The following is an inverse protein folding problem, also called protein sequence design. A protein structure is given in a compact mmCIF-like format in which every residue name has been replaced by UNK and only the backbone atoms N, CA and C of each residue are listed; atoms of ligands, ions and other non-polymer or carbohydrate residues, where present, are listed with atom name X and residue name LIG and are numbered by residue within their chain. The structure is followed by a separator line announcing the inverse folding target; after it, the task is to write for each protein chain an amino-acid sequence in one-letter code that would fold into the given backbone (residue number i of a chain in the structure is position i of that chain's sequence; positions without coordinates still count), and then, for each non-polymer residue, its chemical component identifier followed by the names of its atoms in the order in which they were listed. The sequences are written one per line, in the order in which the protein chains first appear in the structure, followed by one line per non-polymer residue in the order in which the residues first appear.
data_IF_714297423974
#
_entry.id   IF_714297423974
#
_cell.length_a   1.000
_cell.length_b   1.000
_cell.length_c   1.000
_cell.angle_alpha   90.00
_cell.angle_beta   90.00
_cell.angle_gamma   90.00
#
_symmetry.space_group_name_H-M   'P 1'
#
loop_
_entity.id
_entity.type
_entity.pdbx_description
1 polymer ?
#
# COMPACT_ATOMS: atom_id res chain seq x y z
N UNK A 1 16.73 35.66 -0.13
CA UNK A 1 16.02 35.44 1.37
C UNK A 1 17.05 34.03 1.27
N UNK A 2 17.83 34.01 2.25
CA UNK A 2 18.82 32.35 2.51
C UNK A 2 18.14 32.27 3.58
N UNK A 3 17.47 30.91 3.39
CA UNK A 3 16.74 30.38 4.80
C UNK A 3 17.95 29.41 5.51
N UNK A 4 17.91 30.25 6.25
CA UNK A 4 18.76 29.36 7.69
C UNK A 4 18.50 28.01 8.08
N UNK A 5 19.43 27.09 8.04
CA UNK A 5 19.03 25.60 7.53
C UNK A 5 17.91 25.62 9.24
N UNK A 6 17.13 24.97 8.99
CA UNK A 6 16.27 24.19 10.05
C UNK A 6 17.04 24.23 11.27
N UNK A 7 16.52 24.65 12.20
CA UNK A 7 17.97 23.93 13.53
C UNK A 7 17.26 22.57 13.40
N UNK A 8 18.79 21.75 13.46
CA UNK A 8 18.49 20.46 13.57
C UNK A 8 17.91 19.64 14.32
N UNK A 9 17.50 19.93 15.55
CA UNK A 9 16.27 19.57 16.57
C UNK A 9 14.86 19.66 15.71
N UNK A 10 14.43 20.21 15.10
CA UNK A 10 13.42 20.60 14.47
C UNK A 10 13.11 19.28 13.25
N UNK A 11 13.71 19.01 12.29
CA UNK A 11 14.11 17.68 11.85
C UNK A 11 13.72 16.37 12.19
N UNK A 12 14.57 16.56 13.54
CA UNK A 12 15.19 15.40 13.94
C UNK A 12 13.68 14.78 14.92
N UNK A 13 13.20 15.55 15.57
CA UNK A 13 11.81 15.91 16.00
C UNK A 13 10.77 15.54 15.25
N UNK A 14 10.55 15.58 13.47
CA UNK A 14 9.93 15.54 12.60
C UNK A 14 10.39 14.21 12.64
N UNK A 15 11.17 13.83 11.71
CA UNK A 15 11.82 12.42 11.61
C UNK A 15 11.11 11.29 13.14
N UNK A 16 11.70 11.28 14.18
CA UNK A 16 11.74 10.80 14.97
C UNK A 16 10.25 10.75 15.92
N UNK A 17 9.26 11.35 15.51
CA UNK A 17 7.62 10.98 15.77
C UNK A 17 6.48 10.73 14.50
N UNK A 18 7.53 11.31 13.14
CA UNK A 18 6.39 10.43 11.92
C UNK A 18 6.31 9.37 11.93
N UNK A 19 7.31 8.35 12.27
CA UNK A 19 6.86 7.31 12.37
C UNK A 19 5.75 6.58 13.10
N UNK A 20 5.40 6.96 14.62
CA UNK A 20 4.61 6.33 15.37
C UNK A 20 3.60 7.54 14.73
N UNK A 21 2.88 8.50 14.77
CA UNK A 21 2.14 9.33 14.15
C UNK A 21 1.53 8.31 12.75
N UNK A 22 1.88 8.32 12.16
CA UNK A 22 1.58 7.71 10.84
C UNK A 22 0.96 6.91 11.23
N UNK A 23 1.82 5.43 11.99
CA UNK A 23 1.05 4.62 12.08
C UNK A 23 0.11 3.82 13.30
N UNK A 24 -0.22 5.47 13.61
CA UNK A 24 -1.57 5.20 14.56
C UNK A 24 -2.59 5.95 13.69
N UNK A 25 -2.53 7.24 12.45
CA UNK A 25 -3.18 7.31 11.71
C UNK A 25 -3.54 6.14 10.81
N UNK A 26 -2.92 5.30 10.37
CA UNK A 26 -3.18 3.94 9.23
C UNK A 26 -3.89 3.39 10.08
N UNK A 27 -3.32 2.87 11.30
CA UNK A 27 -4.32 1.98 12.24
C UNK A 27 -6.07 2.35 12.14
N UNK A 28 -5.94 3.47 12.75
CA UNK A 28 -7.06 4.71 12.79
C UNK A 28 -8.22 4.09 11.35
N UNK A 29 -7.53 4.14 10.46
CA UNK A 29 -8.61 4.60 8.89
C UNK A 29 -8.04 2.95 8.53
N UNK A 30 -7.44 2.11 8.99
CA UNK A 30 -8.14 0.91 8.68
C UNK A 30 -8.86 -0.18 9.51
N UNK A 31 -9.08 0.91 10.78
CA UNK A 31 -10.19 0.14 11.60
C UNK A 31 -11.39 0.70 11.42
N UNK A 32 -11.14 1.92 10.91
CA UNK A 32 -12.69 2.17 10.26
C UNK A 32 -13.54 1.80 8.79
N UNK A 33 -12.18 1.91 7.64
CA UNK A 33 -12.77 0.26 6.85
C UNK A 33 -12.95 -0.70 6.95
N UNK A 34 -12.44 -1.55 7.74
CA UNK A 34 -12.73 -2.67 8.70
C UNK A 34 -14.20 -2.72 9.34
N UNK A 35 -14.78 -1.86 10.09
CA UNK A 35 -15.61 -1.15 10.39
C UNK A 35 -17.00 -1.26 9.70
N UNK A 36 -16.37 -0.65 8.18
CA UNK A 36 -17.74 -0.54 7.28
C UNK A 36 -17.99 -1.60 6.59
N UNK A 37 -16.83 -2.53 5.90
CA UNK A 37 -16.87 -3.89 5.31
C UNK A 37 -17.74 -4.81 6.31
N UNK A 38 -17.49 -5.25 7.39
CA UNK A 38 -18.25 -5.89 7.90
C UNK A 38 -19.33 -5.74 8.41
N UNK A 39 -20.12 -4.96 8.63
CA UNK A 39 -21.04 -4.76 8.67
C UNK A 39 -22.45 -5.04 7.27
N UNK A 40 -21.33 -4.23 5.89
CA UNK A 40 -21.69 -4.69 4.80
C UNK A 40 -21.76 -5.50 4.24
N UNK A 41 -20.95 -6.76 4.37
CA UNK A 41 -20.77 -7.88 4.37
C UNK A 41 -22.01 -8.78 5.17
N UNK A 42 -21.71 -8.79 6.74
CA UNK A 42 -23.34 -8.85 7.43
C UNK A 42 -24.33 -8.51 6.90
N UNK A 43 -24.93 -7.16 6.80
CA UNK A 43 -25.75 -7.12 5.78
C UNK A 43 -26.56 -7.81 4.14
N UNK A 44 -25.17 -8.63 3.87
CA UNK A 44 -25.66 -8.54 2.37
C UNK A 44 -25.19 -10.59 2.22
N UNK A 45 -24.27 -11.21 2.98
CA UNK A 45 -23.95 -12.36 2.17
C UNK A 45 -24.73 -13.39 2.13
N UNK A 46 -26.51 -12.99 2.63
CA UNK A 46 -27.32 -14.28 2.54
C UNK A 46 -27.45 -14.38 0.72
N UNK A 47 -27.02 -13.43 0.02
CA UNK A 47 -27.23 -13.24 -0.96
C UNK A 47 -25.82 -13.39 -1.91
N UNK A 48 -24.45 -13.24 -1.50
CA UNK A 48 -23.41 -13.51 -1.98
C UNK A 48 -23.54 -14.75 -2.88
N UNK A 49 -23.34 -14.68 -4.41
CA UNK A 49 -22.47 -15.71 -4.97
C UNK A 49 -20.85 -15.90 -4.63
N UNK A 50 -20.25 -17.36 -5.37
CA UNK A 50 -18.86 -16.90 -5.35
C UNK A 50 -17.88 -16.11 -5.32
N UNK A 51 -18.44 -15.24 -6.48
CA UNK A 51 -17.55 -14.03 -6.91
C UNK A 51 -17.54 -13.16 -5.79
N UNK A 52 -18.75 -13.01 -5.54
CA UNK A 52 -18.79 -11.53 -4.28
C UNK A 52 -18.08 -12.21 -2.96
N UNK A 53 -17.74 -13.37 -2.56
CA UNK A 53 -16.85 -14.10 -1.56
C UNK A 53 -15.38 -13.97 -2.11
N UNK A 54 -15.16 -14.17 -3.13
CA UNK A 54 -13.53 -13.51 -3.77
C UNK A 54 -13.25 -12.47 -3.69
N UNK A 55 -14.48 -11.35 -4.20
CA UNK A 55 -14.35 -9.91 -4.10
C UNK A 55 -14.32 -9.19 -2.69
N UNK A 56 -15.13 -9.93 -1.60
CA UNK A 56 -14.76 -9.51 -0.79
C UNK A 56 -13.63 -9.94 0.28
N UNK A 57 -13.26 -11.27 -0.23
CA UNK A 57 -11.83 -11.91 0.72
C UNK A 57 -10.46 -10.86 -0.22
N UNK A 58 -10.60 -10.65 -1.85
CA UNK A 58 -9.64 -9.70 -1.95
C UNK A 58 -9.67 -7.76 -1.62
N UNK A 59 -10.95 -7.64 -1.39
CA UNK A 59 -10.90 -6.49 -0.40
C UNK A 59 -10.29 -6.07 0.83
N UNK A 60 -10.28 -7.20 1.54
CA UNK A 60 -9.89 -7.44 3.03
C UNK A 60 -8.25 -7.70 3.03
N UNK A 61 -8.15 -8.72 2.05
CA UNK A 61 -6.90 -8.24 1.74
C UNK A 61 -5.83 -7.16 1.44
N UNK A 62 -6.43 -6.03 0.18
CA UNK A 62 -6.25 -5.29 -0.11
C UNK A 62 -5.87 -4.18 0.91
N UNK A 63 -6.99 -4.21 1.89
CA UNK A 63 -6.95 -3.07 3.33
C UNK A 63 -5.33 -3.99 4.00
N UNK A 64 -5.67 -5.22 4.52
CA UNK A 64 -4.35 -5.61 5.08
C UNK A 64 -2.83 -5.10 4.05
N UNK A 65 -2.93 -5.25 3.07
CA UNK A 65 -1.44 -4.47 2.01
C UNK A 65 -1.67 -3.26 2.22
N UNK A 66 -2.47 -2.25 1.89
CA UNK A 66 -2.35 -0.95 2.89
C UNK A 66 -1.31 -0.54 3.22
N UNK A 67 -1.88 -1.55 4.52
CA UNK A 67 -1.12 -1.07 5.86
C UNK A 67 -0.09 -1.42 6.09
N UNK A 68 0.18 -2.96 5.83
CA UNK A 68 1.71 -3.56 5.21
C UNK A 68 2.32 -2.71 4.82
N UNK A 69 2.08 -2.23 3.26
CA UNK A 69 2.42 -0.91 2.64
C UNK A 69 3.48 0.02 3.51
N UNK A 70 2.61 0.79 4.34
CA UNK A 70 2.70 1.57 5.18
C UNK A 70 3.77 1.58 6.22
N UNK A 71 3.62 0.28 6.87
CA UNK A 71 4.59 -0.04 7.81
C UNK A 71 6.00 -0.23 7.69
N UNK A 72 5.83 -1.24 6.20
CA UNK A 72 7.09 -1.37 5.94
C UNK A 72 8.30 -0.12 5.32
N UNK A 73 7.26 0.99 4.15
CA UNK A 73 7.66 2.16 4.03
C UNK A 73 8.51 2.79 5.18
N UNK A 74 7.60 3.05 6.32
CA UNK A 74 7.96 4.24 7.25
C UNK A 74 9.26 3.52 8.14
N UNK A 75 9.23 2.06 8.16
CA UNK A 75 10.22 1.54 9.21
C UNK A 75 11.62 1.76 7.90
N UNK A 76 11.15 1.66 6.56
CA UNK A 76 12.54 1.02 6.37
C UNK A 76 13.48 2.28 5.38
N UNK A 77 12.90 3.83 5.54
CA UNK A 77 13.07 4.61 4.97
C UNK A 77 12.85 5.80 5.62
N UNK A 78 13.91 6.80 6.08
CA UNK A 78 13.73 7.60 6.76
C UNK A 78 13.86 9.63 5.80
N UNK A 79 12.55 10.11 5.97
CA UNK A 79 12.08 11.46 5.75
C UNK A 79 11.93 12.21 6.54
N UNK A 80 11.42 12.98 6.00
CA UNK A 80 10.91 14.42 6.27
C UNK A 80 9.41 14.61 5.83
N UNK A 81 7.61 14.34 6.86
CA UNK A 81 6.83 14.23 6.53
C UNK A 81 6.40 15.66 5.69
N UNK A 82 5.55 15.55 4.45
CA UNK A 82 5.03 16.52 3.97
C UNK A 82 3.51 16.98 3.94
N UNK A 83 2.60 17.32 3.32
CA UNK A 83 1.08 17.30 3.94
C UNK A 83 0.86 16.20 2.55
N UNK A 84 1.30 15.61 1.58
CA UNK A 84 1.20 14.54 1.03
C UNK A 84 1.12 13.04 1.47
N UNK A 85 2.10 13.08 2.57
CA UNK A 85 2.39 12.08 3.22
C UNK A 85 0.87 11.72 4.28
N UNK A 86 0.61 12.94 4.62
CA UNK A 86 -0.89 12.67 5.71
C UNK A 86 -2.15 12.75 4.61
N UNK A 87 -2.17 12.76 3.76
CA UNK A 87 -3.59 12.92 2.66
C UNK A 87 -3.53 11.44 1.99
N UNK A 88 -2.30 11.05 1.84
CA UNK A 88 -2.20 9.32 1.37
C UNK A 88 -3.10 8.43 2.37
N UNK A 89 -2.78 8.17 3.84
CA UNK A 89 -4.16 7.24 4.13
C UNK A 89 -5.25 7.42 4.38
N UNK A 90 -5.79 8.90 3.65
CA UNK A 90 -7.03 9.51 3.68
C UNK A 90 -7.86 8.91 2.31
N UNK A 91 -6.99 8.97 1.26
CA UNK A 91 -7.16 8.66 -0.27
C UNK A 91 -7.40 7.21 0.13
N UNK A 92 -6.63 6.54 0.50
CA UNK A 92 -6.50 5.00 0.25
C UNK A 92 -8.19 4.87 1.53
N UNK A 93 -8.25 5.54 2.68
CA UNK A 93 -9.41 4.92 3.32
C UNK A 93 -10.86 5.17 2.22
N UNK A 94 -10.66 6.47 1.44
CA UNK A 94 -11.72 6.67 0.70
C UNK A 94 -12.12 5.97 -0.37
N UNK A 95 -10.75 5.29 -1.15
CA UNK A 95 -11.10 4.17 -1.60
C UNK A 95 -11.47 2.98 -1.21
N UNK A 96 -11.11 2.15 -0.30
CA UNK A 96 -11.50 1.27 0.56
C UNK A 96 -12.80 1.28 1.17
N UNK A 97 -13.32 2.73 1.32
CA UNK A 97 -14.90 2.75 1.42
C UNK A 97 -15.87 2.66 0.24
N UNK A 98 -15.64 3.01 -0.75
CA UNK A 98 -15.91 2.47 -2.50
C UNK A 98 -15.75 1.12 -2.77
N UNK A 99 -14.47 0.57 -2.12
CA UNK A 99 -14.16 -0.73 -2.53
C UNK A 99 -15.14 -1.92 -1.97
N UNK A 100 -14.88 -1.54 -0.71
CA UNK A 100 -16.33 -2.28 0.41
C UNK A 100 -18.09 -1.44 -0.18
N UNK A 101 -18.56 -0.36 -0.41
CA UNK A 101 -19.46 -0.59 -1.21
C UNK A 101 -20.09 -1.48 -2.01
N UNK A 102 -19.10 -1.16 -2.98
CA UNK A 102 -19.20 -2.23 -4.06
C UNK A 102 -19.02 -3.88 -4.46
N UNK A 103 -18.27 -4.33 -3.32
CA UNK A 103 -18.00 -5.71 -3.08
C UNK A 103 -19.12 -6.36 -3.64
N UNK A 104 -20.47 -6.17 -3.57
CA UNK A 104 -22.06 -6.66 -4.22
C UNK A 104 -22.33 -6.13 -4.61
N UNK A 105 -22.49 -7.31 -5.81
CA UNK A 105 -23.62 -6.26 -7.20
C UNK A 105 -22.94 -5.41 -8.08
N UNK A 106 -21.61 -4.94 -7.69
CA UNK A 106 -21.28 -3.76 -8.73
C UNK A 106 -19.85 -4.01 -8.83
N UNK A 107 -19.68 -5.15 -9.71
CA UNK A 107 -18.31 -5.65 -10.19
C UNK A 107 -17.26 -4.50 -10.88
N UNK A 108 -18.30 -3.53 -11.84
CA UNK A 108 -17.55 -2.92 -12.91
C UNK A 108 -17.16 -1.28 -11.81
N UNK A 109 -17.87 -0.88 -10.81
CA UNK A 109 -17.61 -0.02 -9.89
C UNK A 109 -16.14 -0.49 -9.18
N UNK A 110 -16.72 -2.13 -8.93
CA UNK A 110 -15.27 -2.68 -8.13
C UNK A 110 -14.03 -2.39 -8.74
N UNK A 111 -14.13 -2.97 -9.83
CA UNK A 111 -12.88 -2.40 -10.60
C UNK A 111 -11.99 -1.58 -11.04
N UNK A 112 -13.22 0.02 -11.00
CA UNK A 112 -12.58 0.93 -11.20
C UNK A 112 -11.89 1.14 -9.28
N UNK A 113 -12.55 0.67 -8.38
CA UNK A 113 -12.15 1.77 -7.33
C UNK A 113 -11.31 0.82 -6.98
N UNK A 114 -10.70 -0.26 -7.23
CA UNK A 114 -9.42 -1.21 -7.40
C UNK A 114 -8.48 -0.36 -7.94
N UNK A 115 -8.62 0.27 -9.01
CA UNK A 115 -7.54 0.81 -9.68
C UNK A 115 -7.05 2.01 -9.44
N UNK A 116 -7.76 2.61 -8.68
CA UNK A 116 -7.84 3.37 -8.21
C UNK A 116 -7.05 3.86 -7.22
N UNK A 117 -7.09 2.67 -6.29
CA UNK A 117 -6.02 2.06 -5.23
C UNK A 117 -4.98 1.78 -5.40
N UNK A 118 -4.30 1.20 -7.03
CA UNK A 118 -3.31 1.26 -7.56
C UNK A 118 -2.46 2.55 -7.96
N UNK A 119 -3.57 3.84 -8.05
CA UNK A 119 -3.54 5.22 -8.37
C UNK A 119 -2.63 5.53 -7.04
N UNK A 120 -3.36 5.36 -6.12
CA UNK A 120 -3.22 6.03 -4.82
C UNK A 120 -1.66 5.36 -4.58
N UNK A 121 -1.60 4.36 -4.56
CA UNK A 121 -0.13 3.54 -4.75
C UNK A 121 0.69 4.06 -5.03
N UNK A 122 0.91 4.18 -6.30
CA UNK A 122 1.59 4.47 -7.31
C UNK A 122 2.07 6.36 -7.07
N UNK A 123 1.10 6.76 -6.85
CA UNK A 123 1.17 8.35 -6.58
C UNK A 123 2.10 8.31 -5.10
N UNK A 124 1.88 7.93 -3.92
CA UNK A 124 2.22 7.62 -2.56
C UNK A 124 4.11 6.86 -3.12
N UNK A 125 3.81 6.24 -3.55
CA UNK A 125 5.46 5.28 -3.97
C UNK A 125 6.35 6.32 -4.47
N UNK A 126 6.05 7.23 -5.48
CA UNK A 126 6.31 8.17 -6.18
C UNK A 126 6.86 9.63 -5.46
N UNK A 127 5.95 10.27 -4.69
CA UNK A 127 6.30 11.32 -3.64
C UNK A 127 7.34 10.31 -2.23
N UNK A 128 7.44 9.33 -1.56
CA UNK A 128 8.42 8.50 -1.26
C UNK A 128 9.74 8.45 -1.84
N UNK A 129 9.83 7.73 -2.69
CA UNK A 129 11.11 7.63 -4.26
C UNK A 129 11.43 9.40 -3.86
N UNK A 130 10.76 10.75 -4.37
CA UNK A 130 11.53 11.89 -4.46
C UNK A 130 12.01 12.15 -3.14
N UNK A 131 11.47 11.86 -1.32
CA UNK A 131 11.74 12.56 -0.26
C UNK A 131 13.22 11.48 -0.46
N UNK A 132 12.74 10.43 -0.87
CA UNK A 132 14.18 9.25 -0.39
C UNK A 132 15.26 9.84 -0.84
N UNK A 133 14.90 10.55 -1.74
CA UNK A 133 16.01 11.08 -2.79
C UNK A 133 16.55 12.35 -2.02
N UNK A 134 16.09 13.02 -1.39
CA UNK A 134 16.45 14.15 -0.41
C UNK A 134 17.09 13.83 0.76
N UNK A 135 17.13 12.62 1.12
CA UNK A 135 17.96 12.20 2.32
C UNK A 135 19.10 10.81 1.71
N UNK A 136 19.70 11.02 0.71
CA UNK A 136 20.45 10.05 0.26
C UNK A 136 21.46 8.81 0.97
N UNK A 137 22.43 10.66 1.61
CA UNK A 137 23.40 9.39 2.63
C UNK A 137 22.56 8.38 3.90
N UNK A 138 21.71 9.02 4.45
CA UNK A 138 20.94 7.60 5.72
C UNK A 138 20.07 6.79 4.60
N UNK A 139 19.70 7.26 3.50
CA UNK A 139 18.89 5.84 2.91
C UNK A 139 19.44 5.27 1.67
N UNK A 140 20.99 5.51 1.64
CA UNK A 140 21.87 4.73 0.40
C UNK A 140 21.51 3.48 0.28
N UNK A 141 22.48 2.52 1.61
CA UNK A 141 21.97 1.15 1.51
C UNK A 141 21.01 0.81 1.40
N UNK A 142 20.20 1.15 1.94
CA UNK A 142 18.71 0.49 2.02
C UNK A 142 18.20 0.78 0.67
N UNK A 143 18.00 1.54 -0.22
CA UNK A 143 17.42 1.75 -1.64
C UNK A 143 17.87 1.06 -2.48
N UNK A 144 19.87 0.76 -2.20
CA UNK A 144 20.43 0.20 -3.36
C UNK A 144 20.14 -1.23 -2.68
N UNK A 145 19.63 -1.93 -2.04
CA UNK A 145 19.54 -3.36 -1.73
C UNK A 145 17.62 -4.02 -2.23
N UNK A 146 17.13 -2.43 -1.89
CA UNK A 146 15.71 -2.79 -2.58
C UNK A 146 15.44 -2.52 -4.24
N UNK A 147 16.27 -1.65 -4.57
CA UNK A 147 16.29 -0.88 -5.66
C UNK A 147 15.21 -1.90 -6.93
N UNK A 148 16.04 -3.27 -7.23
CA UNK A 148 15.45 -4.15 -8.00
C UNK A 148 13.86 -4.68 -7.64
N UNK A 149 13.72 -5.40 -6.18
CA UNK A 149 12.13 -5.34 -6.06
C UNK A 149 11.44 -4.47 -6.18
N UNK A 150 11.49 -3.20 -5.91
CA UNK A 150 10.77 -1.83 -6.16
C UNK A 150 10.79 -1.69 -7.82
N UNK A 151 11.19 -2.10 -8.59
CA UNK A 151 11.04 -1.46 -10.06
C UNK A 151 9.84 -2.76 -10.29
N UNK A 152 10.20 -4.34 -9.88
CA UNK A 152 9.41 -5.53 -10.05
C UNK A 152 8.10 -4.71 -9.80
N UNK A 153 7.79 -4.28 -8.71
CA UNK A 153 6.58 -4.34 -7.68
C UNK A 153 6.13 -2.88 -8.38
N UNK A 154 6.67 -1.96 -9.04
CA UNK A 154 6.02 -0.54 -9.52
C UNK A 154 5.94 -1.52 -10.88
N UNK A 155 6.39 -2.06 -11.71
CA UNK A 155 5.68 -2.57 -13.27
C UNK A 155 5.20 -3.15 -12.77
N UNK A 156 3.89 -4.39 -11.61
CA UNK A 156 3.04 -4.93 -11.45
C UNK A 156 1.76 -4.14 -11.23
N UNK A 157 2.29 -2.88 -10.06
CA UNK A 157 1.30 -1.75 -9.74
C UNK A 157 0.68 -1.31 -10.85
N UNK A 158 1.58 -1.17 -12.26
CA UNK A 158 1.12 -0.10 -13.35
C UNK A 158 0.44 -1.30 -13.98
N UNK A 159 1.04 -2.58 -14.08
CA UNK A 159 -0.01 -3.85 -14.86
C UNK A 159 -1.36 -3.70 -14.35
N UNK A 160 -1.31 -4.07 -13.06
CA UNK A 160 -2.62 -3.71 -12.14
C UNK A 160 -3.49 -2.77 -12.75
N UNK A 161 -2.85 -1.45 -12.45
CA UNK A 161 -4.23 -0.25 -12.66
C UNK A 161 -4.54 -0.34 -14.16
N UNK A 162 -3.71 -0.23 -15.39
CA UNK A 162 -4.15 -0.63 -16.43
C UNK A 162 -5.58 -1.93 -17.01
N UNK A 163 -5.10 -2.70 -16.17
CA UNK A 163 -5.75 -4.34 -16.56
C UNK A 163 -7.31 -3.68 -16.10
N UNK A 164 -7.32 -3.11 -14.41
CA UNK A 164 -8.71 -2.99 -13.94
C UNK A 164 -9.12 -1.83 -14.62
N UNK A 165 -8.70 -0.71 -14.94
CA UNK A 165 -9.29 0.47 -15.33
C UNK A 165 -9.46 -0.10 -17.31
N UNK A 166 -8.79 -1.31 -18.00
CA UNK A 166 -8.96 -1.49 -19.13
C UNK A 166 -10.60 -2.30 -18.43
N UNK A 167 -10.54 -3.42 -17.82
CA UNK A 167 -11.83 -3.83 -17.44
C UNK A 167 -12.83 -3.17 -17.14
N UNK A 168 -12.83 -2.48 -16.13
CA UNK A 168 -14.20 -1.10 -16.42
C UNK A 168 -14.49 -0.23 -17.50
N UNK A 169 -13.37 -0.27 -18.42
CA UNK A 169 -13.92 0.64 -19.75
C UNK A 169 -15.08 0.28 -20.44
N UNK A 170 -14.05 -1.78 -21.17
CA UNK A 170 -14.74 -2.54 -21.51
C UNK A 170 -15.64 -3.40 -21.02
N UNK A 171 -16.07 -2.85 -20.23
CA UNK A 171 -16.79 -4.03 -18.85
C UNK A 171 -18.15 -4.45 -20.22
N UNK A 172 -18.84 -3.37 -20.76
CA UNK A 172 -20.15 -3.35 -21.09
C UNK A 172 -19.72 -4.36 -22.79
N UNK A 173 -18.65 -4.33 -23.50
CA UNK A 173 -17.99 -4.51 -24.61
C UNK A 173 -17.80 -6.25 -24.33
N UNK A 174 -16.98 -6.31 -23.18
CA UNK A 174 -16.74 -7.83 -22.75
C UNK A 174 -17.64 -8.44 -22.37
N UNK A 175 -18.63 -8.19 -22.13
CA UNK A 175 -20.35 -9.25 -21.29
C UNK A 175 -19.39 -9.78 -19.37
N UNK A 176 -18.33 -8.68 -19.07
CA UNK A 176 -18.05 -9.02 -17.84
C UNK A 176 -18.73 -9.61 -16.81
N UNK A 177 -19.90 -9.13 -17.03
CA UNK A 177 -21.38 -9.89 -16.05
C UNK A 177 -21.07 -11.26 -15.52
N UNK A 178 -20.94 -11.59 -17.22
CA UNK A 178 -21.06 -13.15 -17.35
C UNK A 178 -20.75 -14.36 -16.67
N UNK A 179 -19.02 -13.74 -16.90
CA UNK A 179 -17.90 -14.11 -16.30
C UNK A 179 -17.68 -13.69 -15.24
N UNK A 180 -18.23 -13.07 -14.45
CA UNK A 180 -17.71 -12.25 -12.99
C UNK A 180 -17.22 -13.18 -11.85
N UNK A 181 -17.18 -14.47 -11.98
CA UNK A 181 -16.43 -15.51 -11.18
C UNK A 181 -14.81 -15.73 -11.61
N UNK A 182 -14.70 -15.83 -12.92
CA UNK A 182 -13.48 -15.68 -14.10
C UNK A 182 -12.33 -14.61 -13.13
N UNK A 183 -13.37 -13.44 -13.21
CA UNK A 183 -12.62 -12.15 -13.32
C UNK A 183 -12.62 -11.64 -11.83
N UNK A 184 -13.24 -11.94 -10.98
CA UNK A 184 -13.31 -12.47 -9.35
C UNK A 184 -11.65 -13.21 -8.84
N UNK A 185 -11.57 -14.13 -9.50
CA UNK A 185 -10.72 -15.37 -9.37
C UNK A 185 -9.11 -14.77 -9.80
N UNK A 186 -8.99 -13.50 -10.94
CA UNK A 186 -8.01 -13.44 -11.69
C UNK A 186 -7.53 -12.27 -10.77
N UNK A 187 -8.41 -11.53 -10.20
CA UNK A 187 -8.23 -9.98 -9.26
C UNK A 187 -7.86 -10.67 -7.80
N UNK A 188 -8.09 -12.04 -7.33
CA UNK A 188 -7.87 -12.41 -6.13
C UNK A 188 -6.24 -13.03 -6.20
N UNK A 189 -6.56 -13.48 -7.51
CA UNK A 189 -4.78 -14.07 -7.78
C UNK A 189 -3.39 -12.95 -7.91
N UNK A 190 -4.13 -11.78 -8.32
CA UNK A 190 -3.52 -10.87 -9.13
C UNK A 190 -2.86 -10.14 -7.05
N UNK A 191 -4.02 -9.81 -6.08
CA UNK A 191 -3.62 -9.29 -4.85
C UNK A 191 -3.03 -10.62 -4.04
N UNK A 192 -3.07 -11.85 -4.71
CA UNK A 192 -2.39 -12.92 -3.64
C UNK A 192 -0.58 -12.65 -4.61
N UNK A 193 -0.74 -12.51 -5.73
CA UNK A 193 0.93 -12.38 -6.50
C UNK A 193 1.43 -11.28 -5.60
N UNK A 194 0.82 -9.78 -5.14
CA UNK A 194 1.06 -8.94 -4.27
C UNK A 194 1.41 -9.02 -3.07
N UNK A 195 0.79 -10.38 -2.11
CA UNK A 195 1.13 -10.35 -0.80
C UNK A 195 2.72 -11.04 -0.61
N UNK A 196 2.86 -11.97 -1.93
CA UNK A 196 4.08 -13.05 -2.27
C UNK A 196 4.82 -12.13 -2.19
N UNK A 197 5.27 -10.89 -3.52
CA UNK A 197 5.72 -10.21 -3.93
C UNK A 197 6.24 -9.27 -2.72
N UNK A 198 5.46 -9.24 -1.78
CA UNK A 198 6.16 -8.25 -0.14
C UNK A 198 6.92 -8.70 0.58
N UNK A 199 6.91 -10.36 0.54
CA UNK A 199 7.83 -11.21 1.47
C UNK A 199 9.33 -11.12 1.11
N UNK A 200 9.80 -11.46 0.09
CA UNK A 200 11.08 -11.33 -0.07
C UNK A 200 11.73 -9.76 0.26
N UNK A 201 10.88 -8.80 -0.12
CA UNK A 201 11.41 -7.29 -0.06
C UNK A 201 11.48 -7.19 1.66
N UNK A 202 10.26 -7.41 2.51
CA UNK A 202 10.75 -7.41 4.08
C UNK A 202 11.37 -8.63 4.36
N UNK A 203 12.03 -9.61 3.91
CA UNK A 203 12.84 -10.09 4.26
C UNK A 203 14.33 -9.36 4.22
N UNK A 204 14.62 -8.76 2.97
CA UNK A 204 15.77 -7.89 2.45
C UNK A 204 16.29 -6.87 3.91
N UNK A 205 14.73 -5.87 4.66
CA UNK A 205 14.71 -5.02 5.62
C UNK A 205 14.83 -5.48 6.70
N UNK A 206 14.29 -6.28 6.98
CA UNK A 206 15.16 -7.26 8.41
C UNK A 206 16.62 -8.14 8.75
N UNK A 207 16.88 -8.57 7.64
CA UNK A 207 18.57 -8.79 7.02
C UNK A 207 19.26 -7.82 7.58
N UNK A 208 18.71 -6.48 6.64
CA UNK A 208 19.77 -5.36 6.83
C UNK A 208 19.92 -5.08 8.56
N UNK A 209 18.88 -4.82 9.41
CA UNK A 209 18.54 -4.23 10.41
C UNK A 209 19.03 -5.36 10.92
N UNK A 210 19.08 -6.57 11.26
CA UNK A 210 20.23 -7.53 12.16
C UNK A 210 21.51 -7.77 11.43
N UNK A 211 21.83 -6.98 10.69
CA UNK A 211 23.53 -6.98 10.25
C UNK A 211 24.49 -6.11 11.09
N UNK A 212 23.32 -4.68 10.50
CA UNK A 212 24.04 -3.61 11.69
C UNK A 212 24.44 -3.84 13.25
N UNK A 213 23.26 -4.87 13.95
CA UNK A 213 23.05 -5.37 15.23
C UNK A 213 24.44 -5.81 15.27
N UNK A 214 25.28 -6.81 14.76
CA UNK A 214 25.89 -7.50 14.68
C UNK A 214 27.52 -6.97 14.58
N UNK A 215 27.24 -5.96 13.30
CA UNK A 215 28.64 -4.93 13.35
C UNK A 215 29.16 -4.19 14.71
N UNK A 216 28.01 -3.49 15.02
CA UNK A 216 28.00 -2.72 16.06
C UNK A 216 28.63 -3.40 17.41
N UNK A 217 27.96 -4.74 17.84
CA UNK A 217 27.98 -5.28 18.81
C UNK A 217 29.84 -5.86 18.67
N UNK A 218 30.26 -6.27 17.76
CA UNK A 218 31.58 -6.66 17.59
C UNK A 218 32.58 -5.15 18.17
N UNK A 219 32.14 -4.08 17.88
CA UNK A 219 33.11 -3.11 17.74
C UNK A 219 33.09 -2.24 19.18
N UNK A 220 32.16 -2.81 19.72
CA UNK A 220 32.00 -2.67 21.18
C UNK A 220 33.31 -3.36 22.55
N UNK A 221 33.41 -4.93 21.66
CA UNK A 221 34.05 -5.49 22.81
C UNK A 221 35.96 -5.35 21.88
N UNK A 222 35.86 -4.92 20.84
CA UNK A 222 37.60 -4.82 20.65
C UNK A 222 38.03 -3.32 21.18
#
# INVERSE_FOLDING_TARGET
MEMKPAPERVSQRLKDQFAPAYLTLTSITQGVGLAFLAPRVEATYAHFDAADWLLTIATFILYLLVWQEYVMQVLAFVWVPTLLDVLVPFAFLACELFLSHFVYHDLRNWLLTFGLIGIVGALAQFVTISQTRAFVEENRDMVRKVRLHGRYRGIFIIISITISLCLWALYDVLHLEQIRLIVASIVLVMVGVFVFGTIPYWNQVLVYANGEHRSHQRRKVS
#
